data_IF_850772278374
#
_entry.id   IF_850772278374
#
_cell.length_a   1.000
_cell.length_b   1.000
_cell.length_c   1.000
_cell.angle_alpha   90.00
_cell.angle_beta   90.00
_cell.angle_gamma   90.00
#
_symmetry.space_group_name_H-M   'P 1'
#
loop_
_entity.id
_entity.type
_entity.pdbx_description
1 polymer ?
#
# COMPACT_ATOMS: atom_id res chain seq x y z
N UNK A 1 -12.67 12.79 -11.77
CA UNK A 1 -12.99 12.88 -10.14
C UNK A 1 -12.51 11.47 -9.95
N UNK A 2 -11.76 11.22 -8.48
CA UNK A 2 -11.29 9.89 -8.22
C UNK A 2 -12.44 10.24 -6.70
N UNK A 3 -12.79 8.88 -6.00
CA UNK A 3 -13.14 8.70 -4.85
C UNK A 3 -12.84 7.14 -4.35
N UNK A 4 -12.65 7.80 -2.94
CA UNK A 4 -12.19 6.96 -1.81
C UNK A 4 -13.31 6.30 -1.50
N UNK A 5 -14.31 6.42 -1.54
CA UNK A 5 -15.59 6.32 -1.25
C UNK A 5 -16.25 7.50 0.18
N UNK A 6 -15.36 7.69 1.22
CA UNK A 6 -15.41 8.82 1.90
C UNK A 6 -16.86 9.75 1.59
N UNK A 7 -17.07 10.31 0.63
CA UNK A 7 -18.18 10.81 -0.21
C UNK A 7 -18.58 10.73 -1.51
N UNK A 8 -20.13 10.81 -1.18
CA UNK A 8 -21.22 10.24 -2.00
C UNK A 8 -20.77 11.86 -3.26
N UNK A 9 -20.23 11.33 -4.74
CA UNK A 9 -20.82 12.28 -5.81
C UNK A 9 -22.56 12.49 -6.09
N UNK A 10 -22.59 14.08 -6.33
CA UNK A 10 -24.19 14.32 -6.21
C UNK A 10 -24.61 13.43 -7.94
N UNK A 11 -25.98 13.06 -7.59
CA UNK A 11 -26.67 11.78 -8.68
C UNK A 11 -26.55 13.02 -10.47
N UNK A 12 -26.70 13.86 -10.12
CA UNK A 12 -26.64 14.74 -11.69
C UNK A 12 -24.88 14.60 -11.96
N UNK A 13 -24.31 14.13 -11.25
CA UNK A 13 -22.67 13.98 -11.61
C UNK A 13 -22.73 12.76 -12.10
N UNK A 14 -22.72 11.83 -11.41
CA UNK A 14 -22.99 10.26 -11.56
C UNK A 14 -23.59 9.78 -12.69
N UNK A 15 -24.57 10.79 -13.68
CA UNK A 15 -25.36 10.62 -14.47
C UNK A 15 -23.91 10.81 -15.69
N UNK A 16 -23.52 11.87 -16.02
CA UNK A 16 -22.21 12.75 -16.90
C UNK A 16 -21.08 11.69 -16.90
N UNK A 17 -20.85 10.68 -16.09
CA UNK A 17 -19.80 10.34 -16.10
C UNK A 17 -19.59 8.83 -16.14
N UNK A 18 -18.56 8.61 -17.05
CA UNK A 18 -17.97 6.72 -17.04
C UNK A 18 -17.50 6.33 -15.39
N UNK A 19 -18.35 5.53 -14.70
CA UNK A 19 -17.92 4.88 -13.51
C UNK A 19 -16.90 3.57 -13.94
N UNK A 20 -15.94 3.58 -13.08
CA UNK A 20 -14.61 2.76 -13.30
C UNK A 20 -14.37 2.53 -11.69
N UNK A 21 -14.29 1.79 -11.46
CA UNK A 21 -14.06 0.75 -9.68
C UNK A 21 -12.52 0.35 -9.92
N UNK A 22 -11.83 0.71 -9.32
CA UNK A 22 -10.62 -0.01 -9.98
C UNK A 22 -10.65 -0.72 -8.09
N UNK A 23 -10.29 -2.61 -8.51
CA UNK A 23 -10.43 -3.30 -7.96
C UNK A 23 -8.87 -3.46 -6.65
N UNK A 24 -9.63 -4.03 -5.34
CA UNK A 24 -8.33 -4.00 -4.34
C UNK A 24 -6.94 -4.79 -5.01
N UNK A 25 -5.84 -4.36 -4.86
CA UNK A 25 -4.89 -4.88 -5.90
C UNK A 25 -4.73 -6.52 -5.43
N UNK A 26 -4.22 -7.18 -6.18
CA UNK A 26 -3.83 -9.00 -5.86
C UNK A 26 -2.28 -9.10 -5.55
N UNK A 27 -1.51 -9.47 -5.25
CA UNK A 27 -0.23 -9.90 -5.21
C UNK A 27 0.64 -10.06 -6.34
N UNK A 28 -0.08 -10.14 -7.84
CA UNK A 28 0.26 -9.90 -9.10
C UNK A 28 0.48 -8.18 -9.34
N UNK A 29 -0.73 -8.09 -9.34
CA UNK A 29 -0.59 -6.21 -8.77
C UNK A 29 0.45 -5.65 -8.47
N UNK A 30 0.16 -5.92 -7.19
CA UNK A 30 1.32 -4.92 -5.96
C UNK A 30 2.67 -5.56 -6.80
N UNK A 31 3.07 -6.58 -7.05
CA UNK A 31 4.19 -6.90 -7.60
C UNK A 31 4.89 -6.45 -9.24
N UNK A 32 3.61 -6.35 -10.05
CA UNK A 32 3.83 -5.18 -10.99
C UNK A 32 4.16 -3.65 -10.75
N UNK A 33 3.30 -3.15 -9.57
CA UNK A 33 3.37 -1.76 -9.08
C UNK A 33 4.93 -1.64 -8.42
N UNK A 34 5.39 -2.50 -7.75
CA UNK A 34 6.95 -2.87 -7.43
C UNK A 34 7.75 -2.20 -7.92
N UNK A 35 7.60 -3.24 -9.09
CA UNK A 35 8.90 -3.76 -10.54
C UNK A 35 8.89 -2.20 -11.02
N UNK A 36 7.78 -1.75 -10.76
CA UNK A 36 7.12 -0.21 -12.26
C UNK A 36 8.00 0.76 -11.38
N UNK A 37 7.94 0.70 -10.06
CA UNK A 37 8.09 2.27 -9.16
C UNK A 37 9.51 1.75 -8.51
N UNK A 38 10.01 0.84 -8.26
CA UNK A 38 11.66 0.25 -7.95
C UNK A 38 12.38 -0.38 -8.13
N UNK A 39 11.74 -1.10 -9.35
CA UNK A 39 13.23 -1.76 -10.20
C UNK A 39 12.67 -3.17 -10.17
N UNK A 40 12.98 -4.51 -11.31
CA UNK A 40 12.79 -5.73 -11.27
C UNK A 40 13.77 -6.77 -10.05
N UNK A 41 14.86 -5.73 -9.59
CA UNK A 41 15.59 -6.63 -8.61
C UNK A 41 14.83 -6.57 -7.51
N UNK A 42 13.97 -5.43 -7.13
CA UNK A 42 13.59 -6.11 -5.89
C UNK A 42 12.34 -7.03 -5.45
N UNK A 43 11.89 -7.50 -6.40
CA UNK A 43 10.74 -8.87 -5.87
C UNK A 43 11.59 -10.07 -6.72
N UNK A 44 12.69 -10.39 -6.79
CA UNK A 44 13.60 -11.20 -6.95
C UNK A 44 14.07 -12.05 -5.42
N UNK A 45 14.07 -10.79 -4.58
CA UNK A 45 14.10 -10.88 -3.18
C UNK A 45 13.21 -11.72 -2.44
N UNK A 46 13.24 -12.95 -1.29
CA UNK A 46 12.25 -13.53 -0.91
C UNK A 46 11.84 -12.71 0.19
N UNK A 47 12.15 -11.73 1.00
CA UNK A 47 12.06 -10.66 2.08
C UNK A 47 11.08 -10.12 1.52
N UNK A 48 11.14 -9.01 0.23
CA UNK A 48 10.34 -8.55 -0.06
C UNK A 48 9.11 -8.82 -1.14
N UNK A 49 9.35 -10.01 -1.52
CA UNK A 49 7.97 -10.86 -2.03
C UNK A 49 7.23 -11.39 -0.44
N UNK A 50 7.53 -11.83 0.66
CA UNK A 50 7.02 -12.17 1.71
C UNK A 50 6.28 -10.75 2.35
N UNK A 51 6.65 -9.55 2.31
CA UNK A 51 6.25 -8.37 2.16
C UNK A 51 5.39 -8.25 1.70
N UNK A 52 5.32 -8.10 0.33
CA UNK A 52 4.04 -7.70 -0.47
C UNK A 52 3.06 -8.53 -0.28
N UNK A 53 3.19 -10.04 0.29
CA UNK A 53 1.98 -10.91 0.66
C UNK A 53 1.33 -10.69 1.72
N UNK A 54 1.90 -10.27 3.04
CA UNK A 54 1.53 -9.94 3.82
C UNK A 54 0.81 -9.15 3.83
N UNK A 55 1.02 -7.83 3.14
CA UNK A 55 0.23 -6.44 3.13
C UNK A 55 -0.99 -6.97 1.82
N UNK A 56 -1.10 -7.92 0.76
CA UNK A 56 -2.16 -8.39 0.79
C UNK A 56 -3.00 -9.06 2.01
N UNK A 57 -2.57 -9.72 3.00
CA UNK A 57 -3.22 -10.50 3.90
C UNK A 57 -4.09 -9.09 4.56
N UNK A 58 -3.30 -8.44 4.85
CA UNK A 58 -3.95 -7.01 5.76
C UNK A 58 -4.50 -6.22 5.00
N UNK A 59 -4.82 -6.06 3.89
CA UNK A 59 -6.03 -5.39 2.99
C UNK A 59 -6.84 -6.22 2.89
N UNK A 60 -6.98 -7.17 2.64
CA UNK A 60 -7.88 -8.29 3.06
C UNK A 60 -8.79 -8.65 4.35
N UNK A 61 -8.27 -8.43 5.17
CA UNK A 61 -8.86 -8.53 6.46
C UNK A 61 -9.37 -7.07 6.97
N UNK A 62 -9.29 -6.15 5.89
CA UNK A 62 -9.75 -4.66 6.40
C UNK A 62 -9.02 -3.57 6.50
N UNK A 63 -7.76 -3.60 6.83
CA UNK A 63 -6.68 -2.44 6.64
C UNK A 63 -7.01 -1.83 6.04
N UNK A 64 -6.83 -0.34 5.98
CA UNK A 64 -6.99 0.68 5.47
C UNK A 64 -5.82 1.14 4.85
N UNK A 65 -4.83 0.40 4.09
CA UNK A 65 -3.15 0.80 4.04
C UNK A 65 -3.40 1.17 2.36
N UNK A 66 -2.55 2.42 2.28
CA UNK A 66 -2.36 2.93 0.96
C UNK A 66 -1.04 2.08 0.45
N UNK A 67 -1.33 1.62 -1.06
CA UNK A 67 -0.38 1.12 -1.75
C UNK A 67 1.39 2.22 -1.42
N UNK A 68 1.13 3.18 -1.28
CA UNK A 68 2.56 4.54 -0.93
C UNK A 68 3.34 3.57 0.39
N UNK A 69 2.46 3.31 1.28
CA UNK A 69 2.87 2.59 2.58
C UNK A 69 3.88 1.19 2.10
N UNK A 70 3.53 0.38 1.13
CA UNK A 70 4.09 -0.75 1.09
C UNK A 70 5.04 -0.14 0.22
N UNK A 71 5.08 1.07 -0.58
CA UNK A 71 6.17 1.25 -1.53
C UNK A 71 7.88 2.20 -0.51
N UNK A 72 6.64 2.86 0.19
CA UNK A 72 7.99 3.14 1.32
C UNK A 72 8.42 2.05 2.24
N UNK A 73 7.93 1.38 2.39
CA UNK A 73 8.43 0.46 3.39
C UNK A 73 9.35 -0.51 2.87
N UNK A 74 9.92 -1.16 1.65
CA UNK A 74 10.28 -1.55 0.76
C UNK A 74 11.40 -0.73 0.57
N UNK A 75 11.46 0.41 0.09
CA UNK A 75 12.22 1.04 -0.59
C UNK A 75 13.08 1.84 1.01
N UNK A 76 12.21 1.87 1.98
CA UNK A 76 13.49 2.35 3.21
C UNK A 76 14.26 1.29 3.69
N UNK A 77 13.66 -0.04 4.06
CA UNK A 77 14.12 -1.38 4.33
C UNK A 77 15.42 -1.68 3.15
N UNK A 78 15.05 -1.77 1.94
CA UNK A 78 16.12 -2.11 1.15
C UNK A 78 17.35 -0.99 0.77
N UNK A 79 17.25 0.51 1.43
CA UNK A 79 18.04 1.35 1.13
C UNK A 79 18.60 1.93 2.25
N UNK A 80 18.33 1.20 3.13
CA UNK A 80 18.57 1.57 4.52
C UNK A 80 19.79 0.71 5.57
N UNK A 81 21.37 0.88 4.82
CA UNK A 81 22.33 0.33 4.50
C UNK A 81 23.06 -0.10 6.06
N UNK A 82 22.10 0.69 7.45
CA UNK A 82 22.57 0.59 8.57
C UNK A 82 21.40 0.40 9.67
N UNK A 83 20.48 -0.24 9.91
CA UNK A 83 19.73 -0.90 10.45
C UNK A 83 19.70 -2.04 11.46
N UNK A 84 19.91 -2.39 12.56
CA UNK A 84 19.90 -3.47 13.26
C UNK A 84 18.54 -4.20 12.96
N UNK A 85 18.11 -5.21 12.85
CA UNK A 85 17.16 -5.74 12.25
C UNK A 85 15.73 -5.68 13.40
N UNK A 86 16.13 -5.24 14.76
CA UNK A 86 14.99 -5.00 15.86
C UNK A 86 14.48 -3.56 14.91
N UNK A 87 15.31 -2.71 14.55
CA UNK A 87 14.90 -1.40 14.30
C UNK A 87 14.28 -1.56 12.57
N UNK A 88 14.10 -2.44 11.83
CA UNK A 88 13.82 -2.83 10.45
C UNK A 88 12.37 -3.45 11.03
N UNK A 89 11.84 -4.23 12.02
CA UNK A 89 10.96 -4.56 12.47
C UNK A 89 10.02 -3.59 12.78
N UNK A 90 11.05 -2.84 13.69
CA UNK A 90 9.85 -1.45 14.31
C UNK A 90 9.31 -0.43 12.94
N UNK A 91 10.52 -0.23 12.16
CA UNK A 91 10.27 0.70 10.83
C UNK A 91 8.77 -0.05 10.11
N UNK A 92 8.98 -1.66 9.89
CA UNK A 92 7.84 -1.75 9.39
C UNK A 92 6.65 -1.83 9.63
N UNK A 93 6.52 -1.40 11.18
CA UNK A 93 5.12 -2.33 12.13
C UNK A 93 4.72 -0.41 11.95
N UNK A 94 5.48 0.45 11.99
CA UNK A 94 5.23 1.80 12.26
C UNK A 94 4.62 2.08 10.87
N UNK A 95 4.79 1.99 9.27
CA UNK A 95 4.53 2.05 8.56
C UNK A 95 3.90 1.30 7.70
N UNK A 96 3.30 0.56 8.37
CA UNK A 96 1.99 -0.45 8.05
C UNK A 96 0.69 -0.14 9.04
N UNK A 97 0.82 0.50 9.80
CA UNK A 97 -0.27 1.26 10.55
C UNK A 97 -1.20 1.73 9.96
N UNK A 98 -2.67 1.20 10.09
CA UNK A 98 -3.45 2.83 9.71
C UNK A 98 -3.62 3.95 10.00
N UNK A 99 -3.40 4.88 9.22
CA UNK A 99 -3.26 6.50 9.33
C UNK A 99 -4.75 6.98 9.99
N UNK A 100 -5.25 7.00 11.16
CA UNK A 100 -5.94 7.67 11.67
C UNK A 100 -5.59 8.83 11.98
N UNK A 101 -6.47 9.89 11.14
CA UNK A 101 -6.53 11.08 11.92
C UNK A 101 -6.85 11.10 13.49
N UNK A 102 -6.27 10.76 14.24
CA UNK A 102 -6.32 11.29 16.00
C UNK A 102 -6.00 12.69 15.85
N UNK A 103 -6.37 13.60 15.26
CA UNK A 103 -6.52 14.88 15.58
C UNK A 103 -8.23 15.11 15.26
N UNK A 104 -9.08 14.99 15.65
CA UNK A 104 -10.60 15.23 15.86
C UNK A 104 -11.54 14.50 16.87
N UNK A 105 -10.79 14.87 18.51
CA UNK A 105 -11.85 14.50 19.45
C UNK A 105 -11.30 14.81 20.97
#
# INVERSE_FOLDING_TARGET
MTSNGERDFPPAFLRRCLRVNVPEPNQETLKDIVEAQLGMEITQDSQELLLIENFVKLLHDGDHLAIDQLLNTIYLVTRSLNFEENNIERLKKLLLQNLTNTQDA
#
